data_IF_775553991875
#
_entry.id   IF_775553991875
#
_cell.length_a   1.000
_cell.length_b   1.000
_cell.length_c   1.000
_cell.angle_alpha   90.00
_cell.angle_beta   90.00
_cell.angle_gamma   90.00
#
_symmetry.space_group_name_H-M   'P 1'
#
loop_
_entity.id
_entity.type
_entity.pdbx_description
1 polymer ?
#
# COMPACT_ATOMS: atom_id res chain seq x y z
N UNK A 1 -7.41 -9.02 -10.91
CA UNK A 1 -6.92 -7.19 -11.18
C UNK A 1 -7.35 -5.96 -10.73
N UNK A 2 -6.78 -5.34 -10.07
CA UNK A 2 -7.00 -4.33 -9.38
C UNK A 2 -6.69 -2.53 -9.79
N UNK A 3 -7.49 -1.69 -9.47
CA UNK A 3 -6.86 -0.58 -9.49
C UNK A 3 -5.49 -0.27 -8.09
N UNK A 4 -4.87 -0.50 -7.70
CA UNK A 4 -4.64 0.59 -6.61
C UNK A 4 -3.63 2.00 -6.89
N UNK A 5 -3.98 2.65 -7.80
CA UNK A 5 -3.66 4.07 -8.28
C UNK A 5 -4.67 5.25 -8.09
N UNK A 6 -6.07 4.58 -8.04
CA UNK A 6 -7.47 5.28 -8.30
C UNK A 6 -7.14 6.14 -7.17
N UNK A 7 -7.00 5.67 -6.06
CA UNK A 7 -7.29 6.33 -4.28
C UNK A 7 -6.55 7.20 -3.94
N UNK A 8 -5.19 7.58 -4.60
CA UNK A 8 -3.83 7.86 -3.64
C UNK A 8 -4.21 9.14 -3.57
N UNK A 9 -4.97 9.91 -4.42
CA UNK A 9 -5.06 11.50 -4.40
C UNK A 9 -6.35 11.21 -2.83
N UNK A 10 -7.37 10.67 -3.01
CA UNK A 10 -8.20 10.63 -2.59
C UNK A 10 -7.69 10.25 -0.94
N UNK A 11 -7.27 9.46 -0.58
CA UNK A 11 -6.69 8.80 0.30
C UNK A 11 -5.59 9.72 1.23
N UNK A 12 -4.74 10.56 0.66
CA UNK A 12 -3.93 11.68 0.94
C UNK A 12 -4.50 12.95 1.36
N UNK A 13 -5.83 13.43 0.68
CA UNK A 13 -6.81 14.20 1.04
C UNK A 13 -7.35 14.15 2.34
N UNK A 14 -7.76 13.00 2.21
CA UNK A 14 -8.28 12.38 3.69
C UNK A 14 -7.60 12.27 4.47
N UNK A 15 -6.11 11.74 4.43
CA UNK A 15 -5.04 12.29 5.67
C UNK A 15 -5.12 13.33 6.52
N UNK A 16 -4.55 14.40 4.80
CA UNK A 16 -5.01 16.00 5.62
C UNK A 16 -6.17 16.75 6.84
N UNK A 17 -7.38 15.39 6.20
CA UNK A 17 -8.35 16.48 6.51
C UNK A 17 -9.07 15.62 8.00
N UNK A 18 -8.34 14.81 8.06
CA UNK A 18 -8.12 13.86 9.50
C UNK A 18 -7.11 14.89 10.27
N UNK A 19 -6.08 15.01 9.97
CA UNK A 19 -4.76 15.93 10.97
C UNK A 19 -5.88 16.92 11.42
N UNK A 20 -6.20 18.07 9.97
CA UNK A 20 -6.91 19.52 10.43
C UNK A 20 -8.32 19.20 11.55
N UNK A 21 -8.72 18.00 10.97
CA UNK A 21 -9.97 17.90 12.49
C UNK A 21 -9.41 17.86 13.59
N UNK A 22 -8.42 16.92 13.82
CA UNK A 22 -7.85 17.30 15.36
C UNK A 22 -7.37 18.03 15.29
N UNK A 23 -6.47 18.50 14.99
CA UNK A 23 -5.58 19.81 15.27
C UNK A 23 -6.45 21.22 15.46
N UNK A 24 -7.64 21.47 14.48
CA UNK A 24 -8.75 21.98 15.14
C UNK A 24 -10.14 21.83 15.59
N UNK A 25 -10.14 20.66 16.36
CA UNK A 25 -11.54 20.34 16.73
C UNK A 25 -12.26 20.28 16.29
N UNK A 26 -12.20 20.06 15.18
CA UNK A 26 -13.54 20.17 14.17
C UNK A 26 -14.73 19.50 14.97
N UNK A 27 -14.55 18.01 14.72
CA UNK A 27 -15.50 16.84 14.87
C UNK A 27 -16.07 17.38 15.86
N UNK A 28 -15.15 18.26 17.76
CA UNK A 28 -15.59 18.25 18.98
C UNK A 28 -17.05 19.68 18.68
N UNK A 29 -16.24 20.74 18.08
CA UNK A 29 -16.83 21.75 17.94
C UNK A 29 -18.59 22.04 17.23
N UNK A 30 -18.48 21.10 16.10
CA UNK A 30 -19.58 20.31 15.75
C UNK A 30 -20.63 19.70 16.20
N UNK A 31 -20.18 18.99 16.91
CA UNK A 31 -21.31 17.97 18.04
C UNK A 31 -21.78 19.39 19.38
N UNK A 32 -20.74 20.00 19.16
CA UNK A 32 -20.77 20.80 21.08
C UNK A 32 -22.03 21.87 20.11
N UNK A 33 -21.89 22.53 19.07
CA UNK A 33 -23.09 23.53 18.35
C UNK A 33 -24.66 22.51 18.03
N UNK A 34 -24.37 21.26 17.98
CA UNK A 34 -25.54 21.24 17.79
C UNK A 34 -26.44 20.42 18.41
N UNK A 35 -25.53 20.28 19.99
CA UNK A 35 -26.13 20.12 21.01
C UNK A 35 -26.95 21.18 21.55
N UNK A 36 -26.73 22.60 20.99
CA UNK A 36 -27.14 24.02 21.80
C UNK A 36 -26.37 24.35 22.15
N UNK A 37 -24.97 24.29 22.50
CA UNK A 37 -24.01 25.12 23.14
C UNK A 37 -22.86 25.88 22.47
N UNK A 38 -22.56 26.59 22.84
CA UNK A 38 -21.77 27.88 22.62
C UNK A 38 -20.56 28.77 23.70
N UNK A 39 -19.95 27.20 23.45
CA UNK A 39 -18.46 26.93 24.11
C UNK A 39 -17.06 27.22 23.63
N UNK A 40 -17.17 28.61 22.60
CA UNK A 40 -16.01 28.76 22.20
C UNK A 40 -14.75 28.63 22.57
N UNK A 41 -14.86 29.05 23.80
CA UNK A 41 -13.07 29.12 25.09
C UNK A 41 -13.10 27.65 25.13
N UNK A 42 -13.37 26.50 24.86
CA UNK A 42 -13.04 25.11 25.11
C UNK A 42 -12.52 24.76 23.33
N UNK A 43 -12.48 25.21 22.76
CA UNK A 43 -12.02 24.87 21.45
C UNK A 43 -10.36 25.57 21.09
N UNK A 44 -9.87 25.30 21.74
CA UNK A 44 -8.31 26.22 21.33
C UNK A 44 -7.67 25.06 20.59
N UNK A 45 -7.59 25.31 19.15
CA UNK A 45 -6.41 24.06 18.24
C UNK A 45 -5.35 24.23 18.11
N UNK A 46 -4.47 23.90 17.31
CA UNK A 46 -2.98 24.39 16.79
C UNK A 46 -3.10 24.78 15.01
N UNK A 47 -2.27 25.83 14.80
CA UNK A 47 -1.74 25.41 13.80
C UNK A 47 -0.52 24.30 13.22
N UNK A 48 -0.52 24.10 11.99
CA UNK A 48 0.68 23.59 11.36
C UNK A 48 1.53 23.89 10.69
N UNK A 49 1.70 25.36 10.82
CA UNK A 49 2.58 26.25 10.30
C UNK A 49 3.80 25.43 11.07
N UNK A 50 5.34 25.18 10.65
CA UNK A 50 6.46 24.87 11.51
C UNK A 50 6.50 23.97 12.21
N UNK A 51 5.49 23.44 12.11
CA UNK A 51 5.01 21.84 12.99
C UNK A 51 5.98 20.86 11.79
N UNK A 52 6.34 19.45 12.44
CA UNK A 52 6.97 18.69 11.70
C UNK A 52 6.05 17.62 11.42
N UNK A 53 5.83 17.00 10.48
CA UNK A 53 5.03 15.79 9.78
C UNK A 53 6.28 14.67 9.55
N UNK A 54 5.77 14.18 10.33
CA UNK A 54 6.58 12.72 10.75
C UNK A 54 5.69 11.68 9.41
N UNK A 55 6.20 10.74 8.11
CA UNK A 55 5.97 10.02 7.89
C UNK A 55 6.32 8.85 7.97
N UNK A 56 5.40 8.04 8.09
CA UNK A 56 6.23 6.29 8.23
C UNK A 56 5.58 5.97 6.93
N UNK A 57 6.60 5.83 5.95
CA UNK A 57 6.02 5.22 4.42
C UNK A 57 6.11 6.74 3.57
N UNK A 58 6.79 6.75 2.79
CA UNK A 58 7.02 7.66 1.67
C UNK A 58 6.50 6.85 -0.11
N UNK A 59 5.65 6.50 0.04
CA UNK A 59 5.56 5.38 -1.01
C UNK A 59 4.43 6.76 -1.84
N UNK A 60 3.49 5.91 -3.48
CA UNK A 60 2.64 6.73 -3.58
C UNK A 60 1.54 8.13 -2.84
N UNK A 61 1.08 7.67 -1.74
CA UNK A 61 0.06 7.78 -1.11
C UNK A 61 0.63 9.28 0.11
N UNK A 62 1.91 8.59 0.60
CA UNK A 62 2.86 9.06 1.84
C UNK A 62 3.47 10.98 0.71
N UNK A 63 3.95 10.34 -0.52
CA UNK A 63 4.63 11.33 -1.09
C UNK A 63 3.23 12.63 -1.67
N UNK A 64 2.02 12.18 -1.80
CA UNK A 64 1.24 13.32 -2.10
C UNK A 64 0.55 14.01 -0.36
N UNK A 65 0.74 13.29 0.24
CA UNK A 65 0.79 14.08 1.59
C UNK A 65 1.71 14.89 1.71
N UNK A 66 3.31 14.59 2.01
CA UNK A 66 4.07 15.41 1.68
C UNK A 66 4.41 16.85 1.39
N UNK A 67 3.82 16.66 0.01
CA UNK A 67 3.39 17.79 -0.59
C UNK A 67 2.29 18.86 -0.03
N UNK A 68 1.18 18.33 0.19
CA UNK A 68 0.32 18.75 0.65
C UNK A 68 0.26 19.65 2.19
N UNK A 69 1.22 18.98 2.56
CA UNK A 69 1.13 19.29 4.47
C UNK A 69 3.28 20.65 4.02
N UNK A 70 3.27 20.34 3.06
CA UNK A 70 4.48 21.59 2.54
C UNK A 70 3.73 22.80 2.69
N UNK A 71 2.41 22.88 1.94
CA UNK A 71 1.76 24.05 1.11
C UNK A 71 1.21 24.63 2.98
N UNK A 72 1.18 23.85 4.13
CA UNK A 72 0.76 24.27 5.05
C UNK A 72 2.21 24.85 5.89
N UNK A 73 2.89 24.79 5.38
CA UNK A 73 4.46 25.59 6.01
C UNK A 73 4.81 24.38 6.85
N UNK A 74 4.39 22.99 6.60
CA UNK A 74 4.86 21.99 7.91
C UNK A 74 6.51 21.55 7.55
N UNK A 75 7.73 20.91 8.14
CA UNK A 75 8.82 20.35 7.91
C UNK A 75 8.46 18.81 7.79
N UNK A 76 8.51 18.27 6.65
CA UNK A 76 8.28 16.75 6.44
C UNK A 76 9.82 16.10 6.39
N UNK A 77 9.83 15.00 7.60
CA UNK A 77 10.73 14.14 7.71
C UNK A 77 9.77 12.50 7.65
N UNK A 78 10.56 11.66 7.38
CA UNK A 78 10.34 10.56 6.81
C UNK A 78 10.85 8.99 7.22
N UNK A 79 10.31 7.91 7.45
CA UNK A 79 10.89 6.69 7.28
C UNK A 79 10.33 5.63 6.50
N UNK A 80 11.11 5.05 6.07
CA UNK A 80 10.78 4.28 4.50
C UNK A 80 12.16 3.66 4.28
N UNK A 81 12.25 2.21 4.65
CA UNK A 81 13.82 1.65 4.27
C UNK A 81 13.90 1.32 3.38
N UNK A 82 12.85 2.10 1.85
CA UNK A 82 13.01 1.28 0.61
C UNK A 82 12.96 2.67 -0.28
N UNK A 83 13.35 3.64 0.28
CA UNK A 83 13.70 4.74 -0.12
C UNK A 83 14.60 4.92 -0.29
N UNK A 84 14.84 5.89 -1.52
CA UNK A 84 16.20 6.54 -1.51
C UNK A 84 16.17 8.22 -0.85
N UNK A 85 17.01 8.82 -0.24
CA UNK A 85 17.52 10.36 -0.55
C UNK A 85 17.01 10.80 -1.51
N UNK A 86 17.33 10.93 -2.75
CA UNK A 86 16.68 11.35 -3.75
C UNK A 86 15.23 11.30 -4.10
N UNK A 87 14.29 10.76 -3.88
CA UNK A 87 13.19 10.16 -4.04
C UNK A 87 12.65 11.21 -2.74
N UNK A 88 12.93 11.08 -1.86
CA UNK A 88 12.23 11.54 -0.60
C UNK A 88 12.43 13.02 -0.89
N UNK A 89 13.46 13.70 -1.27
CA UNK A 89 13.68 15.05 -1.35
C UNK A 89 13.05 15.72 -2.38
N UNK A 90 12.81 14.61 -3.66
CA UNK A 90 11.61 15.10 -4.42
C UNK A 90 10.24 15.02 -3.96
N UNK A 91 10.22 14.95 -3.25
CA UNK A 91 8.41 14.02 -2.23
C UNK A 91 8.26 15.64 -1.02
N UNK A 92 9.78 16.03 -1.23
CA UNK A 92 10.00 17.53 -0.08
C UNK A 92 10.04 16.59 1.34
N UNK A 93 10.21 15.85 1.50
CA UNK A 93 10.55 15.14 2.56
C UNK A 93 12.31 14.77 3.03
N UNK A 94 12.82 14.84 4.15
CA UNK A 94 14.16 14.49 4.45
C UNK A 94 13.77 13.03 5.17
N UNK A 95 14.43 11.86 4.80
CA UNK A 95 14.79 10.39 5.38
C UNK A 95 15.71 10.59 6.68
N UNK A 96 15.12 9.73 7.39
CA UNK A 96 15.54 9.49 8.79
C UNK A 96 15.33 7.90 9.76
N UNK A 97 15.73 7.65 10.49
CA UNK A 97 15.40 6.29 11.23
C UNK A 97 13.85 6.60 11.67
N UNK A 98 12.99 5.55 12.28
CA UNK A 98 11.84 5.35 13.02
C UNK A 98 12.10 6.40 14.31
N UNK A 99 13.00 5.80 14.91
CA UNK A 99 13.38 6.57 16.33
C UNK A 99 13.03 8.47 16.07
N UNK A 100 13.84 9.24 15.45
CA UNK A 100 13.64 10.01 14.93
C UNK A 100 12.24 11.01 14.51
N UNK A 101 11.48 9.69 13.72
CA UNK A 101 9.99 10.12 13.16
C UNK A 101 8.87 10.40 14.59
N UNK A 102 9.67 9.21 15.33
CA UNK A 102 8.52 9.45 16.66
C UNK A 102 8.87 10.49 17.71
N UNK A 103 10.09 10.47 17.87
CA UNK A 103 10.27 12.04 18.95
C UNK A 103 10.37 12.83 18.53
N UNK A 104 10.57 13.24 16.94
CA UNK A 104 10.52 14.65 16.27
C UNK A 104 9.62 15.06 15.98
N UNK A 105 8.14 14.33 15.51
CA UNK A 105 6.80 14.99 14.71
C UNK A 105 5.70 15.35 15.78
N UNK A 106 5.40 16.05 14.89
CA UNK A 106 3.84 16.54 15.70
C UNK A 106 2.76 15.94 15.25
N UNK A 107 2.89 15.55 14.24
CA UNK A 107 1.94 14.61 13.66
C UNK A 107 2.56 13.26 12.79
N UNK A 108 2.28 12.26 13.20
CA UNK A 108 2.65 11.13 12.88
C UNK A 108 1.86 10.36 11.96
N UNK A 109 2.16 10.48 10.36
CA UNK A 109 1.05 9.86 9.23
C UNK A 109 1.86 8.27 9.12
N UNK A 110 0.40 7.83 9.34
CA UNK A 110 1.10 5.72 8.46
C UNK A 110 0.65 5.26 7.43
N UNK A 111 1.28 5.85 5.70
CA UNK A 111 1.16 5.08 5.08
C UNK A 111 1.99 3.95 4.39
N UNK A 112 2.11 2.45 4.93
CA UNK A 112 2.44 1.52 4.97
C UNK A 112 1.53 0.54 4.60
N UNK A 113 2.53 -0.65 3.73
CA UNK A 113 1.56 -1.76 3.52
C UNK A 113 1.62 -2.27 5.32
N UNK A 114 0.69 -3.93 5.09
CA UNK A 114 0.72 -4.70 6.22
C UNK A 114 1.42 -5.68 5.94
N UNK A 115 2.37 -6.07 7.13
CA UNK A 115 3.12 -7.29 6.82
C UNK A 115 3.99 -7.62 8.40
N UNK A 116 4.50 -8.18 8.81
CA UNK A 116 4.88 -8.66 10.00
C UNK A 116 5.61 -7.80 10.74
N UNK A 117 6.70 -6.89 9.90
CA UNK A 117 7.51 -6.01 10.44
C UNK A 117 6.65 -4.79 10.43
N UNK A 118 5.87 -4.40 10.18
CA UNK A 118 4.42 -3.27 9.87
C UNK A 118 3.27 -3.57 11.07
N UNK A 119 2.71 -4.81 11.25
CA UNK A 119 1.78 -4.98 12.34
C UNK A 119 2.62 -4.65 13.65
N UNK A 120 1.62 -3.68 14.29
CA UNK A 120 1.89 -3.18 15.34
C UNK A 120 3.32 -1.96 15.67
N UNK A 121 3.22 -1.59 14.51
CA UNK A 121 4.53 -0.75 14.38
C UNK A 121 4.19 0.11 15.80
N UNK A 122 2.81 0.91 15.67
CA UNK A 122 2.79 1.70 16.70
C UNK A 122 1.95 0.82 17.71
N UNK A 123 2.44 0.56 18.90
CA UNK A 123 2.35 -0.16 19.92
C UNK A 123 3.15 0.73 21.03
N UNK A 124 2.39 0.36 21.87
CA UNK A 124 2.68 1.08 23.74
C UNK A 124 4.00 1.87 23.51
N UNK A 125 5.33 1.17 23.24
CA UNK A 125 6.68 1.50 23.30
C UNK A 125 7.07 2.40 22.44
N UNK A 126 6.23 2.72 20.89
CA UNK A 126 6.47 3.38 20.10
C UNK A 126 5.86 4.35 20.45
N UNK A 127 4.34 4.74 21.31
CA UNK A 127 3.97 5.96 21.93
C UNK A 127 4.43 6.58 22.65
N UNK A 128 5.18 5.97 23.82
CA UNK A 128 6.08 6.28 24.89
C UNK A 128 7.20 7.33 24.04
N UNK A 129 7.74 6.86 23.21
CA UNK A 129 8.46 7.85 22.90
C UNK A 129 8.10 9.04 21.78
N UNK A 130 6.97 9.11 21.70
CA UNK A 130 6.55 10.26 21.21
C UNK A 130 6.50 11.45 21.66
N UNK A 131 6.44 12.83 21.21
CA UNK A 131 5.90 13.93 22.10
C UNK A 131 4.83 13.86 22.54
N UNK A 132 4.47 14.35 23.98
CA UNK A 132 2.82 14.54 24.54
C UNK A 132 1.99 15.59 23.67
N UNK A 133 2.54 15.93 22.79
CA UNK A 133 1.74 17.18 21.54
C UNK A 133 1.52 16.38 20.55
N UNK A 134 2.31 15.02 20.23
CA UNK A 134 1.96 14.60 18.91
C UNK A 134 0.20 13.79 18.68
N UNK A 135 0.13 14.00 17.72
CA UNK A 135 -0.63 13.48 17.22
C UNK A 135 -0.73 12.12 16.15
N UNK A 136 -1.53 11.10 16.33
CA UNK A 136 -1.05 10.38 15.31
C UNK A 136 -2.36 9.93 14.27
N UNK A 137 -1.96 9.59 12.82
CA UNK A 137 -2.97 9.54 11.62
C UNK A 137 -3.01 8.00 11.18
N UNK A 138 -3.85 6.98 10.63
CA UNK A 138 -4.05 5.70 10.24
C UNK A 138 -5.21 6.20 8.96
N UNK A 139 -4.62 6.29 8.30
CA UNK A 139 -5.46 6.12 6.58
C UNK A 139 -5.19 5.06 5.94
N UNK A 140 -4.21 4.07 6.34
CA UNK A 140 -3.41 2.88 5.63
C UNK A 140 -3.85 1.72 6.04
N UNK A 141 -3.10 0.53 7.00
CA UNK A 141 -3.78 -0.17 7.21
C UNK A 141 -4.07 -0.44 9.03
N UNK A 142 -5.00 -1.03 9.20
CA UNK A 142 -5.90 -1.22 10.89
C UNK A 142 -4.78 -1.80 11.19
N UNK A 143 -4.07 -3.21 11.69
CA UNK A 143 -3.67 -4.09 12.20
C UNK A 143 -1.96 -2.73 12.40
N UNK A 144 -1.36 -1.92 11.66
CA UNK A 144 -0.46 -1.35 11.67
C UNK A 144 -0.08 -0.54 13.32
N UNK A 145 -1.45 0.09 13.62
CA UNK A 145 -1.70 0.10 14.77
C UNK A 145 -2.23 -0.65 16.11
N UNK A 146 -1.72 -0.65 17.40
CA UNK A 146 -2.65 -1.42 18.55
C UNK A 146 -3.42 -0.48 18.89
N UNK A 147 -4.68 -0.18 18.37
CA UNK A 147 -5.97 0.03 19.28
C UNK A 147 -6.21 0.28 20.41
N UNK A 148 -5.70 -0.75 21.11
CA UNK A 148 -5.94 -0.86 22.73
C UNK A 148 -4.79 -0.25 23.37
N UNK A 149 -3.41 -0.17 23.13
CA UNK A 149 -2.36 0.53 23.62
C UNK A 149 -2.39 1.94 23.34
N UNK A 150 -2.98 2.41 22.34
CA UNK A 150 -3.38 3.56 21.85
C UNK A 150 -4.47 4.66 22.23
N UNK A 151 -5.56 3.84 22.61
CA UNK A 151 -6.68 4.03 23.66
C UNK A 151 -6.57 4.40 24.88
N UNK A 152 -5.35 3.65 25.57
CA UNK A 152 -4.96 3.52 26.77
C UNK A 152 -3.72 5.25 26.75
N UNK A 153 -3.11 5.21 25.90
CA UNK A 153 -2.18 6.25 25.78
C UNK A 153 -2.87 7.36 25.65
N UNK A 154 -3.97 7.83 24.92
CA UNK A 154 -4.46 9.04 25.28
C UNK A 154 -5.46 9.41 26.50
N UNK A 155 -5.90 8.03 27.30
CA UNK A 155 -6.48 8.46 28.28
C UNK A 155 -5.24 8.74 29.34
N UNK A 156 -4.16 8.26 29.28
CA UNK A 156 -3.13 8.43 30.34
C UNK A 156 -2.26 10.30 29.64
N UNK A 157 -2.97 10.32 28.61
CA UNK A 157 -2.33 11.85 27.64
C UNK A 157 -1.10 11.79 28.02
N UNK A 158 -0.57 10.14 27.26
CA UNK A 158 0.67 10.22 26.50
C UNK A 158 0.76 11.21 25.21
N UNK A 159 -0.02 11.01 24.63
CA UNK A 159 -0.25 11.61 23.42
C UNK A 159 -1.36 12.46 23.00
N UNK A 160 -1.30 13.77 22.19
CA UNK A 160 -2.81 14.68 22.42
C UNK A 160 -3.65 14.16 21.48
N UNK A 161 -3.79 13.18 20.61
CA UNK A 161 -4.84 12.72 19.65
C UNK A 161 -4.70 11.78 18.74
N UNK A 162 -5.99 11.32 18.33
CA UNK A 162 -5.59 10.18 16.93
C UNK A 162 -6.14 10.36 16.32
N UNK A 163 -6.62 9.88 15.07
CA UNK A 163 -7.05 9.86 14.26
C UNK A 163 -7.19 8.50 12.80
N UNK A 164 -7.94 8.03 12.78
CA UNK A 164 -8.22 6.46 12.49
C UNK A 164 -9.28 6.43 11.20
N UNK A 165 -8.68 6.39 10.20
CA UNK A 165 -9.74 5.69 9.44
C UNK A 165 -10.17 4.08 9.10
N UNK A 166 -9.17 3.38 9.31
CA UNK A 166 -9.03 2.05 9.51
C UNK A 166 -8.91 1.73 11.05
N UNK A 167 -9.08 0.03 11.08
CA UNK A 167 -9.11 -0.89 12.28
C UNK A 167 -8.95 -2.25 11.25
N UNK A 168 -7.74 -2.55 12.88
CA UNK A 168 -7.62 -4.40 12.46
C UNK A 168 -9.09 -5.25 12.36
N UNK A 169 -9.43 -5.19 12.77
CA UNK A 169 -11.00 -5.42 12.68
C UNK A 169 -12.43 -4.37 12.27
N UNK A 170 -13.03 -4.57 11.34
CA UNK A 170 -13.79 -3.98 10.40
C UNK A 170 -14.86 -4.95 9.91
N UNK A 171 -16.61 -4.09 10.48
CA UNK A 171 -16.85 -3.31 11.24
C UNK A 171 -16.34 -2.50 12.47
N UNK A 172 -15.57 -2.16 13.37
CA UNK A 172 -15.37 -1.74 14.55
C UNK A 172 -16.10 -1.92 15.34
N UNK A 173 -16.13 -3.08 16.43
CA UNK A 173 -16.42 -3.68 17.26
C UNK A 173 -17.28 -2.80 18.41
N UNK A 174 -18.10 -2.37 18.95
CA UNK A 174 -18.49 -1.92 19.82
C UNK A 174 -18.37 -1.51 21.41
N UNK A 175 -17.40 -2.43 21.69
CA UNK A 175 -16.88 -1.99 23.28
C UNK A 175 -15.66 -1.96 22.69
N UNK A 176 -15.06 -1.73 22.13
CA UNK A 176 -13.58 -1.54 21.23
C UNK A 176 -13.39 -0.14 22.27
N UNK A 177 -12.49 -0.26 22.97
CA UNK A 177 -11.62 1.06 23.94
C UNK A 177 -11.52 2.26 23.23
N UNK A 178 -10.97 2.33 21.85
CA UNK A 178 -11.07 3.37 21.20
C UNK A 178 -11.88 4.43 20.70
N UNK A 179 -13.20 3.52 20.67
CA UNK A 179 -14.37 4.46 21.14
C UNK A 179 -14.75 5.52 21.89
N UNK A 180 -14.41 5.06 22.98
CA UNK A 180 -14.46 5.99 24.15
C UNK A 180 -13.12 6.85 24.61
N UNK A 181 -11.89 6.24 23.63
CA UNK A 181 -11.00 7.34 23.96
C UNK A 181 -11.10 9.00 23.31
N UNK A 182 -10.20 9.61 24.02
CA UNK A 182 -10.83 11.07 24.27
C UNK A 182 -9.59 11.72 23.21
N UNK A 183 -10.37 12.73 22.72
CA UNK A 183 -9.26 13.45 21.32
C UNK A 183 -8.95 12.45 20.24
N UNK A 184 -10.52 11.49 20.22
CA UNK A 184 -10.07 10.91 18.44
C UNK A 184 -11.40 11.20 17.33
N UNK A 185 -10.70 11.11 16.16
CA UNK A 185 -11.32 11.55 15.25
C UNK A 185 -11.43 9.63 14.31
N UNK A 186 -12.67 9.35 14.20
CA UNK A 186 -12.78 7.73 14.25
C UNK A 186 -13.51 7.87 12.63
N UNK A 187 -13.33 7.07 11.36
CA UNK A 187 -13.75 7.37 9.94
C UNK A 187 -13.93 6.07 9.16
N UNK A 188 -15.23 5.41 8.76
CA UNK A 188 -15.58 3.95 8.49
C UNK A 188 -14.73 3.64 7.13
N UNK A 189 -13.40 3.83 7.09
CA UNK A 189 -12.85 3.27 5.88
C UNK A 189 -13.26 4.18 5.03
N UNK A 190 -13.28 4.91 4.26
CA UNK A 190 -13.84 6.28 3.74
C UNK A 190 -12.70 6.74 3.05
N UNK A 191 -11.41 6.58 3.09
CA UNK A 191 -10.03 7.16 2.53
C UNK A 191 -10.21 7.52 0.89
N UNK A 192 -10.58 6.39 0.58
CA UNK A 192 -10.66 5.95 -0.89
C UNK A 192 -12.07 6.13 -1.45
N UNK A 193 -13.03 6.62 -0.66
CA UNK A 193 -14.31 6.79 -1.21
C UNK A 193 -14.65 8.16 -1.83
N UNK A 194 -14.56 8.85 -2.31
CA UNK A 194 -14.46 9.55 -3.60
C UNK A 194 -15.20 9.44 -5.12
N UNK A 195 -16.20 10.40 -5.14
CA UNK A 195 -16.40 10.14 -6.88
C UNK A 195 -15.69 10.02 -7.69
N UNK A 196 -14.27 10.98 -7.71
CA UNK A 196 -13.40 11.09 -8.43
C UNK A 196 -12.13 9.75 -8.47
N UNK A 197 -12.31 9.05 -6.87
CA UNK A 197 -11.53 7.82 -7.07
C UNK A 197 -12.40 6.25 -7.73
N UNK A 198 -13.69 6.43 -7.59
CA UNK A 198 -14.81 5.64 -7.91
C UNK A 198 -14.32 5.87 -9.57
N UNK A 199 -14.64 7.13 -10.02
CA UNK A 199 -14.32 6.83 -11.41
C UNK A 199 -13.19 6.56 -12.28
N UNK A 200 -12.00 7.05 -10.98
CA UNK A 200 -10.82 6.49 -11.70
C UNK A 200 -10.40 4.84 -11.72
N UNK A 201 -10.82 4.66 -10.47
CA UNK A 201 -10.90 2.94 -10.87
C UNK A 201 -11.36 2.43 -11.50
N UNK A 202 -13.02 2.83 -11.81
CA UNK A 202 -13.99 2.14 -12.87
C UNK A 202 -12.92 2.14 -14.10
N UNK A 203 -12.25 3.39 -14.58
CA UNK A 203 -11.58 3.46 -15.67
C UNK A 203 -10.26 2.61 -15.67
N UNK A 204 -9.81 2.59 -14.79
CA UNK A 204 -8.59 2.12 -14.74
C UNK A 204 -8.83 0.56 -14.82
N UNK A 205 -9.73 -0.41 -14.19
CA UNK A 205 -10.18 -1.26 -14.46
C UNK A 205 -10.16 -1.65 -15.83
N UNK A 206 -11.70 -0.76 -16.57
CA UNK A 206 -11.82 -1.03 -17.86
C UNK A 206 -10.84 -1.26 -18.99
N UNK A 207 -9.85 -0.11 -18.87
CA UNK A 207 -8.65 0.01 -19.84
C UNK A 207 -8.02 -1.04 -19.64
N UNK A 208 -7.90 -1.64 -18.30
CA UNK A 208 -7.04 -3.06 -18.06
C UNK A 208 -7.50 -4.28 -18.79
N UNK A 209 -8.95 -4.32 -18.58
CA UNK A 209 -10.25 -4.90 -19.47
C UNK A 209 -9.31 -5.52 -20.61
N UNK A 210 -10.00 -4.04 -21.52
CA UNK A 210 -9.71 -3.89 -22.64
C UNK A 210 -8.54 -4.57 -23.24
N UNK A 211 -7.27 -4.00 -22.52
CA UNK A 211 -5.87 -4.11 -23.18
C UNK A 211 -5.71 -5.88 -22.85
N UNK A 212 -6.49 -6.40 -21.78
CA UNK A 212 -6.61 -7.80 -21.96
C UNK A 212 -7.08 -8.59 -22.96
N UNK A 213 -8.54 -7.67 -23.50
CA UNK A 213 -9.42 -8.66 -24.61
C UNK A 213 -8.40 -8.10 -25.81
N UNK A 214 -7.56 -7.05 -25.94
CA UNK A 214 -6.57 -6.67 -27.36
C UNK A 214 -5.21 -7.82 -27.54
N UNK A 215 -5.42 -8.63 -26.01
CA UNK A 215 -4.11 -9.67 -26.05
C UNK A 215 -3.21 -9.58 -25.44
N UNK A 216 -3.23 -7.85 -24.75
CA UNK A 216 -1.66 -7.21 -23.75
C UNK A 216 -2.18 -8.13 -22.62
N UNK A 217 -1.19 -8.00 -21.81
CA UNK A 217 -1.00 -8.22 -20.21
C UNK A 217 -1.54 -7.62 -19.17
N UNK A 218 -1.89 -7.86 -18.35
CA UNK A 218 -3.44 -6.98 -17.30
C UNK A 218 -2.35 -6.72 -16.41
N UNK A 219 -2.26 -4.75 -16.28
CA UNK A 219 -1.39 -4.23 -15.68
C UNK A 219 -1.29 -4.48 -14.23
N UNK A 220 -1.98 -4.73 -13.54
CA UNK A 220 -1.99 -4.98 -11.79
C UNK A 220 -2.91 -6.09 -12.20
N UNK A 221 -2.29 -7.38 -11.87
CA UNK A 221 -2.54 -8.41 -12.34
C UNK A 221 -2.67 -9.05 -10.55
N UNK A 222 -3.45 -9.70 -9.89
CA UNK A 222 -3.15 -10.09 -8.69
C UNK A 222 -2.98 -11.40 -8.97
N UNK A 223 -3.17 -12.01 -9.41
CA UNK A 223 -2.96 -13.86 -9.38
C UNK A 223 -1.89 -13.72 -10.91
N UNK A 224 -1.42 -13.02 -11.37
CA UNK A 224 -0.62 -13.18 -12.79
C UNK A 224 0.53 -13.15 -12.45
N UNK A 225 1.85 -13.50 -12.68
CA UNK A 225 2.92 -12.99 -12.59
C UNK A 225 2.81 -11.01 -13.48
N UNK A 226 3.63 -10.82 -13.31
CA UNK A 226 4.02 -9.26 -13.59
C UNK A 226 4.59 -8.78 -14.52
N UNK A 227 3.94 -8.21 -15.38
CA UNK A 227 4.82 -7.57 -17.15
C UNK A 227 6.28 -7.79 -16.68
N UNK A 228 7.17 -8.32 -17.39
CA UNK A 228 8.54 -7.65 -16.97
C UNK A 228 8.38 -6.07 -17.89
N UNK A 229 9.69 -5.41 -17.30
CA UNK A 229 9.40 -4.26 -17.78
C UNK A 229 9.80 -3.90 -19.48
N UNK A 230 9.28 -2.88 -20.42
CA UNK A 230 9.62 -3.26 -21.77
C UNK A 230 10.88 -2.44 -22.09
N UNK A 231 11.41 -1.27 -21.14
CA UNK A 231 12.98 -1.38 -21.33
C UNK A 231 14.02 -2.08 -21.97
N UNK A 232 13.54 -3.31 -21.27
CA UNK A 232 14.53 -4.67 -21.79
C UNK A 232 14.32 -5.27 -22.63
N UNK A 233 13.00 -5.17 -23.52
CA UNK A 233 12.27 -5.69 -24.64
C UNK A 233 11.60 -7.06 -23.72
N UNK A 234 10.47 -6.90 -22.29
CA UNK A 234 10.29 -7.68 -21.69
C UNK A 234 9.18 -8.77 -22.17
N UNK A 235 8.45 -7.60 -23.03
CA UNK A 235 7.32 -9.03 -23.55
C UNK A 235 7.95 -9.26 -25.03
N UNK A 236 8.73 -9.22 -25.57
CA UNK A 236 9.73 -10.09 -26.47
C UNK A 236 10.14 -11.38 -25.74
N UNK A 237 11.06 -11.19 -24.64
CA UNK A 237 11.32 -12.76 -23.61
C UNK A 237 10.19 -13.51 -23.63
N UNK A 238 8.91 -12.84 -23.11
CA UNK A 238 7.74 -13.50 -22.48
C UNK A 238 7.51 -14.32 -23.93
N UNK A 239 7.13 -13.68 -25.13
CA UNK A 239 7.11 -14.32 -26.17
C UNK A 239 7.86 -15.37 -26.97
N UNK A 240 8.58 -15.40 -26.39
CA UNK A 240 10.19 -16.13 -26.74
C UNK A 240 10.11 -17.05 -26.11
N UNK A 241 10.05 -17.06 -24.25
CA UNK A 241 9.63 -18.03 -23.12
C UNK A 241 8.53 -19.38 -23.97
N UNK A 242 7.07 -18.29 -24.05
CA UNK A 242 6.00 -18.99 -24.68
C UNK A 242 6.40 -20.16 -25.94
N UNK A 243 7.21 -19.42 -26.83
CA UNK A 243 7.56 -20.02 -28.03
C UNK A 243 8.47 -21.47 -27.65
N UNK A 244 9.54 -21.24 -26.85
CA UNK A 244 10.49 -22.06 -27.03
C UNK A 244 9.55 -23.43 -25.93
N UNK A 245 8.69 -23.19 -24.95
CA UNK A 245 7.92 -24.23 -23.98
C UNK A 245 7.32 -25.18 -24.96
N UNK A 246 6.34 -24.42 -26.18
CA UNK A 246 5.63 -24.84 -27.26
C UNK A 246 6.54 -25.71 -28.74
N UNK A 247 7.42 -24.79 -28.76
CA UNK A 247 8.55 -25.77 -29.31
C UNK A 247 9.43 -27.06 -28.87
N UNK A 248 9.35 -27.01 -27.47
CA UNK A 248 9.88 -28.34 -26.83
C UNK A 248 8.88 -28.81 -26.54
N UNK A 249 7.28 -29.06 -26.47
CA UNK A 249 6.53 -29.39 -26.27
C UNK A 249 6.22 -30.23 -27.47
N UNK A 250 6.83 -30.06 -28.78
CA UNK A 250 6.23 -30.73 -30.23
C UNK A 250 7.53 -31.57 -30.54
N UNK A 251 9.02 -31.55 -29.81
CA UNK A 251 9.48 -32.44 -29.67
C UNK A 251 9.53 -33.73 -29.21
N UNK A 252 8.71 -33.70 -27.90
CA UNK A 252 8.41 -35.01 -27.22
C UNK A 252 7.71 -35.89 -27.84
N UNK A 253 7.93 -37.39 -27.53
CA UNK A 253 7.01 -38.09 -27.81
C UNK A 253 5.77 -38.04 -26.74
N UNK A 254 6.19 -38.14 -25.51
CA UNK A 254 5.55 -37.87 -24.25
C UNK A 254 5.56 -37.14 -23.32
N UNK A 255 4.63 -37.07 -22.39
CA UNK A 255 4.71 -36.00 -21.41
C UNK A 255 5.74 -35.76 -20.66
N UNK A 256 6.57 -34.07 -20.48
CA UNK A 256 7.67 -34.49 -19.92
C UNK A 256 7.17 -34.45 -18.26
N UNK A 257 8.70 -35.35 -17.27
CA UNK A 257 8.42 -35.39 -16.18
C UNK A 257 9.14 -34.23 -15.52
N UNK A 258 9.93 -33.82 -15.79
CA UNK A 258 10.84 -32.52 -15.70
C UNK A 258 11.05 -31.46 -17.44
N UNK A 259 10.96 -30.07 -16.64
CA UNK A 259 11.26 -28.81 -17.55
C UNK A 259 12.82 -28.07 -16.53
N UNK A 260 13.81 -27.88 -17.68
CA UNK A 260 14.60 -27.25 -17.29
C UNK A 260 14.96 -25.45 -17.80
N UNK A 261 14.95 -24.63 -17.46
CA UNK A 261 15.05 -23.60 -18.04
C UNK A 261 15.94 -22.62 -17.18
N UNK A 262 16.92 -22.40 -18.63
CA UNK A 262 18.51 -21.90 -18.59
C UNK A 262 18.10 -20.19 -18.77
N UNK A 263 18.25 -18.86 -17.66
CA UNK A 263 18.60 -18.21 -18.53
C UNK A 263 20.47 -17.33 -18.41
N UNK A 264 20.55 -16.87 -19.19
CA UNK A 264 21.60 -16.49 -19.92
C UNK A 264 21.66 -15.13 -20.78
N UNK A 265 22.58 -14.21 -20.00
CA UNK A 265 22.89 -12.68 -20.52
C UNK A 265 21.59 -11.73 -20.11
N UNK A 266 21.43 -11.01 -21.34
CA UNK A 266 20.34 -9.77 -20.95
C UNK A 266 19.14 -10.03 -20.31
N UNK A 267 18.89 -11.19 -20.67
CA UNK A 267 17.37 -11.43 -19.53
C UNK A 267 17.62 -12.10 -18.30
N UNK A 268 18.97 -11.89 -17.57
CA UNK A 268 18.46 -12.03 -16.13
C UNK A 268 18.74 -10.81 -15.68
N UNK A 269 18.48 -9.54 -15.97
CA UNK A 269 17.41 -8.31 -15.49
C UNK A 269 16.21 -8.61 -15.18
N UNK A 270 15.67 -9.07 -15.80
CA UNK A 270 13.85 -9.56 -15.83
C UNK A 270 13.56 -10.27 -14.84
N UNK A 271 12.13 -9.98 -14.54
CA UNK A 271 11.84 -10.87 -13.65
C UNK A 271 11.34 -12.22 -14.19
N UNK A 272 11.97 -13.53 -14.07
CA UNK A 272 12.25 -14.23 -14.21
C UNK A 272 10.76 -15.07 -13.76
N UNK A 273 9.92 -14.85 -13.18
CA UNK A 273 8.62 -15.37 -12.61
C UNK A 273 7.40 -15.84 -14.09
N UNK A 274 7.27 -14.76 -14.93
CA UNK A 274 6.92 -14.24 -16.10
C UNK A 274 7.12 -15.08 -17.24
N UNK A 275 8.54 -15.08 -17.66
CA UNK A 275 9.59 -16.34 -18.13
C UNK A 275 9.20 -17.51 -17.66
N UNK A 276 9.31 -17.84 -16.57
CA UNK A 276 8.71 -19.30 -16.37
C UNK A 276 7.83 -19.86 -16.57
N UNK A 277 6.55 -18.93 -16.27
CA UNK A 277 4.93 -19.14 -16.22
C UNK A 277 4.79 -18.94 -18.08
N UNK A 278 5.47 -18.40 -18.73
CA UNK A 278 5.40 -18.38 -20.46
C UNK A 278 5.88 -19.41 -20.93
N UNK A 279 7.20 -20.30 -20.57
CA UNK A 279 7.54 -21.22 -20.70
C UNK A 279 6.44 -22.33 -20.31
N UNK A 280 6.28 -22.72 -18.97
CA UNK A 280 5.63 -23.76 -18.95
C UNK A 280 3.96 -23.64 -19.44
N UNK A 281 3.58 -22.11 -20.04
CA UNK A 281 2.18 -22.15 -20.69
C UNK A 281 2.45 -23.06 -21.98
N UNK A 282 3.57 -22.72 -22.07
CA UNK A 282 3.35 -22.80 -23.77
C UNK A 282 3.66 -24.58 -24.17
N UNK A 283 4.27 -24.93 -23.18
CA UNK A 283 4.40 -26.28 -23.01
C UNK A 283 3.54 -27.43 -22.74
N UNK A 284 2.78 -26.63 -21.71
CA UNK A 284 1.66 -27.20 -21.15
C UNK A 284 0.65 -27.24 -22.40
N UNK A 285 0.38 -26.24 -22.75
CA UNK A 285 -0.85 -25.95 -23.70
C UNK A 285 -1.05 -26.85 -24.89
N UNK A 286 -0.06 -27.47 -25.21
CA UNK A 286 0.42 -28.70 -26.44
C UNK A 286 -0.26 -29.54 -26.03
N UNK A 287 -0.19 -30.08 -24.48
CA UNK A 287 -0.50 -31.65 -23.43
C UNK A 287 -1.84 -31.60 -22.85
N UNK A 288 -3.08 -30.17 -23.23
CA UNK A 288 -3.66 -30.10 -21.94
C UNK A 288 -5.16 -29.46 -22.74
N UNK A 289 -6.04 -30.48 -22.43
CA UNK A 289 -7.64 -29.76 -22.84
C UNK A 289 -8.17 -28.58 -22.23
N UNK A 290 -7.73 -28.79 -21.07
CA UNK A 290 -7.55 -27.07 -19.81
C UNK A 290 -7.21 -26.16 -20.62
N UNK A 291 -7.53 -25.01 -21.18
CA UNK A 291 -7.18 -23.72 -21.22
C UNK A 291 -5.91 -23.71 -20.41
N UNK A 292 -4.65 -23.15 -20.74
CA UNK A 292 -3.11 -22.93 -19.75
C UNK A 292 -3.20 -21.45 -20.76
N UNK A 293 -3.03 -20.28 -19.42
CA UNK A 293 -2.35 -19.13 -19.34
C UNK A 293 -1.61 -18.81 -18.30
N UNK A 294 -0.78 -18.05 -17.75
CA UNK A 294 -0.37 -17.26 -17.41
C UNK A 294 0.00 -17.27 -15.54
N UNK A 295 -1.40 -17.56 -15.55
CA UNK A 295 -1.86 -17.52 -14.19
C UNK A 295 -1.86 -18.79 -13.74
N UNK A 296 -2.55 -19.78 -14.58
CA UNK A 296 -2.74 -21.36 -13.85
C UNK A 296 -1.86 -21.85 -14.20
N UNK A 297 -0.62 -22.10 -15.17
CA UNK A 297 0.53 -22.57 -16.24
C UNK A 297 1.43 -23.03 -15.17
N UNK A 298 1.77 -22.57 -14.15
CA UNK A 298 2.49 -22.77 -12.96
C UNK A 298 1.88 -24.22 -11.88
N UNK A 299 0.80 -23.58 -11.41
CA UNK A 299 -0.49 -24.14 -10.46
C UNK A 299 -0.43 -26.27 -11.40
N UNK A 300 -1.21 -25.69 -12.63
CA UNK A 300 -0.89 -26.61 -13.44
C UNK A 300 0.17 -27.25 -13.59
N UNK A 301 1.27 -27.30 -13.84
CA UNK A 301 2.54 -27.57 -13.75
C UNK A 301 2.36 -28.83 -12.59
N UNK A 302 2.63 -28.37 -11.37
CA UNK A 302 2.48 -28.81 -10.00
C UNK A 302 1.55 -29.53 -9.51
N UNK A 303 0.26 -29.47 -10.02
CA UNK A 303 -1.32 -30.31 -10.12
C UNK A 303 -0.86 -31.62 -10.83
N UNK A 304 0.27 -31.42 -11.82
CA UNK A 304 0.18 -32.69 -12.48
C UNK A 304 1.51 -33.39 -12.68
N UNK A 305 2.43 -32.93 -11.83
CA UNK A 305 3.74 -33.61 -11.53
C UNK A 305 5.03 -33.02 -12.21
N UNK A 306 4.68 -32.02 -13.13
CA UNK A 306 5.82 -31.35 -13.78
C UNK A 306 7.11 -31.03 -12.82
N UNK A 307 8.02 -31.10 -12.57
CA UNK A 307 9.38 -30.98 -12.33
C UNK A 307 10.01 -29.32 -12.92
N UNK A 308 9.79 -28.53 -12.06
CA UNK A 308 10.68 -27.13 -12.78
C UNK A 308 11.88 -26.76 -11.85
N UNK A 309 12.89 -26.93 -12.72
CA UNK A 309 14.34 -26.40 -12.51
C UNK A 309 14.79 -25.34 -13.16
N UNK A 310 15.33 -24.29 -12.86
CA UNK A 310 16.05 -22.88 -13.06
C UNK A 310 17.71 -23.03 -12.76
N UNK A 311 18.15 -22.74 -14.25
CA UNK A 311 19.81 -22.29 -13.91
C UNK A 311 19.49 -20.66 -14.70
N UNK A 312 20.97 -19.83 -13.50
CA UNK A 312 21.27 -18.70 -14.08
C UNK A 312 22.17 -18.72 -14.49
N UNK A 313 23.24 -18.66 -15.40
CA UNK A 313 24.28 -18.47 -15.95
C UNK A 313 24.64 -16.69 -16.75
#
# INVERSE_FOLDING_TARGET
>A
MNAPLGNIVAAAEHTIALTLSLMRRVVDADRSVRAGEWTRSKFIGNELRSKVLGLVGIGRVGSEVARRAAAFGMTVVAHDPFATEASARTAGARLVDLDEVLRTADVISLHVPLTDKTRGLINEESLAKMKRSAIVVNASRGEVVDTDALASALERGTIAGAALDVFAQEPLPADAAIRRAPRTVLTPHIAGSTTEAQTNVAVDVVEQILDVLDGKPARFAVNAPRPPAEEAGGMAWVRLAERLGSLAAQLLDDRPAQLELSYAGAVLGLDPEALRAAAVKGLLETFSEQRVNLVNALDLARSRGLVIAERRE
#
